data_IF_354130809202
#
_entry.id   IF_354130809202
#
_cell.length_a   1.000
_cell.length_b   1.000
_cell.length_c   1.000
_cell.angle_alpha   90.00
_cell.angle_beta   90.00
_cell.angle_gamma   90.00
#
_symmetry.space_group_name_H-M   'P 1'
#
loop_
_entity.id
_entity.type
_entity.pdbx_description
1 polymer ?
#
# COMPACT_ATOMS: atom_id res chain seq x y z
N UNK A 1 -38.28 48.99 5.35
CA UNK A 1 -36.52 48.93 5.50
C UNK A 1 -36.13 47.44 5.71
N UNK A 2 -36.56 46.58 4.23
CA UNK A 2 -35.98 45.22 4.53
C UNK A 2 -35.60 44.79 2.78
N UNK A 3 -35.48 45.34 2.18
CA UNK A 3 -34.95 45.27 1.00
C UNK A 3 -33.33 45.58 1.20
N UNK A 4 -32.51 46.14 1.89
CA UNK A 4 -31.14 46.47 2.11
C UNK A 4 -30.46 45.21 2.10
N UNK A 5 -31.08 44.20 3.20
CA UNK A 5 -30.41 43.28 4.14
C UNK A 5 -30.29 42.01 3.38
N UNK A 6 -31.17 41.12 2.17
CA UNK A 6 -30.83 40.42 1.75
C UNK A 6 -29.84 40.26 0.20
N UNK A 7 -29.73 41.33 0.20
CA UNK A 7 -28.89 42.16 -1.39
C UNK A 7 -27.33 41.78 -0.75
N UNK A 8 -27.24 42.22 0.66
CA UNK A 8 -25.38 42.12 1.38
C UNK A 8 -25.55 40.65 1.33
N UNK A 9 -26.27 39.69 2.25
CA UNK A 9 -26.21 38.51 2.22
C UNK A 9 -25.84 37.43 1.37
N UNK A 10 -26.87 37.94 0.14
CA UNK A 10 -26.66 36.94 -1.15
C UNK A 10 -24.79 37.59 -1.87
N UNK A 11 -24.38 38.81 -1.63
CA UNK A 11 -23.04 38.93 -1.81
C UNK A 11 -22.10 38.64 -1.16
N UNK A 12 -22.55 38.27 0.08
CA UNK A 12 -21.43 38.22 1.32
C UNK A 12 -21.76 36.11 0.88
N UNK A 13 -22.80 35.75 0.28
CA UNK A 13 -22.94 34.14 0.40
C UNK A 13 -22.13 34.13 -0.97
N UNK A 14 -22.05 34.67 -2.28
CA UNK A 14 -21.67 34.63 -3.42
C UNK A 14 -19.78 34.49 -3.56
N UNK A 15 -19.40 35.30 -2.68
CA UNK A 15 -18.34 35.27 -2.26
C UNK A 15 -17.19 34.74 -1.85
N UNK A 16 -18.43 34.07 -0.39
CA UNK A 16 -17.98 33.11 0.40
C UNK A 16 -17.81 31.67 -0.45
N UNK A 17 -18.67 31.45 -1.41
CA UNK A 17 -18.65 30.12 -2.15
C UNK A 17 -17.63 30.30 -3.59
N UNK A 18 -17.44 31.51 -4.17
CA UNK A 18 -16.27 32.19 -5.23
C UNK A 18 -15.24 31.67 -4.40
N UNK A 19 -14.80 32.03 -2.60
CA UNK A 19 -14.06 31.56 -2.08
C UNK A 19 -13.27 30.10 -2.00
N UNK A 20 -14.28 29.57 -1.79
CA UNK A 20 -14.44 28.09 -1.54
C UNK A 20 -14.29 27.07 -2.46
N UNK A 21 -14.36 27.91 -3.86
CA UNK A 21 -14.49 27.39 -4.77
C UNK A 21 -12.92 27.18 -5.38
N UNK A 22 -12.13 28.81 -5.26
CA UNK A 22 -11.06 28.79 -5.85
C UNK A 22 -10.01 28.20 -4.62
N UNK A 23 -10.12 28.04 -3.55
CA UNK A 23 -9.43 27.51 -2.24
C UNK A 23 -9.21 25.53 -2.94
N UNK A 24 -10.60 25.11 -3.23
CA UNK A 24 -10.60 24.14 -3.28
C UNK A 24 -10.94 23.20 -4.64
N UNK A 25 -10.28 24.31 -6.05
CA UNK A 25 -11.06 23.97 -7.44
C UNK A 25 -10.08 22.67 -7.57
N UNK A 26 -9.42 21.69 -7.13
CA UNK A 26 -8.66 20.47 -7.66
C UNK A 26 -10.07 19.15 -7.30
N UNK A 27 -10.25 19.46 -5.61
CA UNK A 27 -11.34 18.57 -5.15
C UNK A 27 -12.83 18.61 -5.82
N UNK A 28 -13.43 20.11 -6.03
CA UNK A 28 -14.48 20.29 -7.05
C UNK A 28 -14.88 19.92 -8.06
N UNK A 29 -13.19 20.57 -9.15
CA UNK A 29 -12.61 19.37 -10.70
C UNK A 29 -13.25 17.72 -10.17
N UNK A 30 -12.80 17.32 -9.35
CA UNK A 30 -12.94 15.93 -9.15
C UNK A 30 -14.38 15.01 -8.89
N UNK A 31 -14.71 15.90 -8.26
CA UNK A 31 -16.45 15.56 -7.41
C UNK A 31 -17.25 15.89 -8.89
N UNK A 32 -16.80 16.59 -9.63
CA UNK A 32 -17.97 17.40 -11.21
C UNK A 32 -17.67 16.34 -11.83
N UNK A 33 -16.60 15.79 -12.54
CA UNK A 33 -15.67 14.70 -13.27
C UNK A 33 -16.15 13.61 -12.50
N UNK A 34 -16.39 12.93 -11.15
CA UNK A 34 -17.23 11.58 -10.63
C UNK A 34 -18.32 11.63 -11.31
N UNK A 35 -19.32 12.67 -10.83
CA UNK A 35 -20.99 13.21 -10.99
C UNK A 35 -21.27 13.37 -12.74
N UNK A 36 -20.15 13.36 -13.35
CA UNK A 36 -20.29 13.01 -14.35
C UNK A 36 -19.89 11.38 -14.93
N UNK A 37 -19.35 11.25 -14.80
CA UNK A 37 -18.63 9.69 -14.98
C UNK A 37 -19.64 8.78 -14.60
N UNK A 38 -20.34 8.70 -13.43
CA UNK A 38 -21.14 7.77 -12.90
C UNK A 38 -22.18 7.58 -13.75
N UNK A 39 -23.35 8.14 -14.35
CA UNK A 39 -23.76 7.79 -15.16
C UNK A 39 -23.62 7.32 -17.03
N UNK A 40 -22.53 8.15 -17.03
CA UNK A 40 -21.93 7.86 -18.45
C UNK A 40 -21.25 6.07 -18.11
N UNK A 41 -20.79 5.63 -17.19
CA UNK A 41 -20.38 4.54 -16.60
C UNK A 41 -21.23 3.49 -17.23
N UNK A 42 -22.48 3.78 -16.81
CA UNK A 42 -23.69 2.65 -17.41
C UNK A 42 -23.34 1.50 -16.10
N UNK A 43 -23.01 1.43 -15.05
CA UNK A 43 -22.99 0.43 -14.09
C UNK A 43 -23.80 0.82 -13.00
N UNK A 44 -24.07 -0.05 -11.81
CA UNK A 44 -24.88 0.19 -10.74
C UNK A 44 -24.83 0.48 -9.93
N UNK A 45 -24.84 1.74 -9.04
CA UNK A 45 -24.28 2.36 -8.45
C UNK A 45 -24.25 1.56 -6.73
N UNK A 46 -24.66 0.17 -6.83
CA UNK A 46 -24.38 -0.91 -5.94
C UNK A 46 -22.69 -1.52 -5.96
N UNK A 47 -23.05 -1.80 -7.25
CA UNK A 47 -21.20 -1.98 -7.70
C UNK A 47 -20.33 -1.03 -7.60
N UNK A 48 -20.56 0.33 -7.98
CA UNK A 48 -19.45 1.45 -7.91
C UNK A 48 -19.59 1.34 -5.74
N UNK A 49 -20.08 1.62 -5.26
CA UNK A 49 -20.00 1.45 -3.66
C UNK A 49 -19.14 0.13 -3.10
N UNK A 50 -19.15 -0.50 -3.87
CA UNK A 50 -18.97 -2.14 -3.32
C UNK A 50 -17.73 -1.85 -4.20
N UNK A 51 -16.85 -1.65 -5.19
CA UNK A 51 -15.56 -1.32 -5.14
C UNK A 51 -15.01 -0.59 -4.72
N UNK A 52 -15.28 0.61 -4.87
CA UNK A 52 -15.21 1.73 -3.87
C UNK A 52 -14.53 1.16 -2.22
N UNK A 53 -15.39 0.36 -1.69
CA UNK A 53 -15.07 -0.18 -0.83
C UNK A 53 -14.17 -0.99 -0.55
N UNK A 54 -13.56 -1.92 -1.76
CA UNK A 54 -12.82 -2.89 -1.84
C UNK A 54 -11.66 -2.58 -1.67
N UNK A 55 -11.79 -1.44 -2.70
CA UNK A 55 -10.35 -0.42 -3.11
C UNK A 55 -9.95 0.06 -1.84
N UNK A 56 -10.53 1.05 -1.30
CA UNK A 56 -10.27 1.89 0.36
C UNK A 56 -9.31 0.51 1.34
N UNK A 57 -10.05 -0.77 1.41
CA UNK A 57 -9.68 -1.58 2.16
C UNK A 57 -8.30 -1.96 1.81
N UNK A 58 -8.01 -2.06 0.48
CA UNK A 58 -6.70 -2.43 -0.29
C UNK A 58 -5.60 -1.58 0.11
N UNK A 59 -5.54 -0.46 -0.28
CA UNK A 59 -5.00 0.83 0.01
C UNK A 59 -4.80 1.78 1.25
N UNK A 60 -5.59 0.67 1.94
CA UNK A 60 -5.58 1.85 3.71
C UNK A 60 -4.48 0.68 4.16
N UNK A 61 -4.31 -0.96 3.79
CA UNK A 61 -3.35 -1.68 4.17
C UNK A 61 -1.76 -1.19 3.91
N UNK A 62 -1.29 -0.37 2.51
CA UNK A 62 -0.53 0.32 2.27
C UNK A 62 0.09 1.66 2.68
N UNK A 63 -1.00 2.24 2.93
CA UNK A 63 -1.10 3.49 3.74
C UNK A 63 -0.60 3.19 5.08
N UNK A 64 -1.20 2.00 5.98
CA UNK A 64 -0.63 1.65 7.10
C UNK A 64 1.13 1.55 7.20
N UNK A 65 1.46 0.53 6.05
CA UNK A 65 2.68 0.28 6.06
C UNK A 65 3.88 1.39 6.03
N UNK A 66 3.11 2.52 5.66
CA UNK A 66 4.19 3.52 5.23
C UNK A 66 4.32 4.27 6.87
N UNK A 67 3.46 4.42 7.73
CA UNK A 67 3.36 4.86 9.01
C UNK A 67 4.63 4.38 9.54
N UNK A 68 4.74 3.46 9.80
CA UNK A 68 6.31 2.95 10.55
C UNK A 68 7.23 4.01 10.04
N UNK A 69 7.72 4.07 8.78
CA UNK A 69 9.07 5.04 8.50
C UNK A 69 9.32 6.35 8.34
N UNK A 70 7.68 6.28 8.58
CA UNK A 70 7.25 8.12 8.53
C UNK A 70 7.43 8.38 9.99
N UNK A 71 7.16 7.20 11.36
CA UNK A 71 7.56 7.64 12.75
C UNK A 71 8.93 7.94 12.71
N UNK A 72 9.97 7.29 11.92
CA UNK A 72 11.03 6.95 12.09
C UNK A 72 11.91 8.16 11.50
N UNK A 73 11.18 9.34 11.09
CA UNK A 73 11.53 10.37 10.29
C UNK A 73 11.93 10.46 8.90
N UNK A 74 12.06 9.12 8.31
CA UNK A 74 12.65 8.91 7.08
C UNK A 74 11.38 9.45 5.62
N UNK A 75 10.74 10.64 6.13
CA UNK A 75 9.52 10.83 5.40
C UNK A 75 8.98 9.40 4.42
N UNK A 76 8.65 9.94 3.20
CA UNK A 76 7.53 8.64 2.75
C UNK A 76 8.83 7.59 2.05
N UNK A 77 8.52 6.50 2.28
CA UNK A 77 9.98 5.45 2.17
C UNK A 77 8.99 4.40 0.57
N UNK A 78 9.33 4.54 -0.34
CA UNK A 78 9.07 3.89 -1.29
C UNK A 78 9.34 2.30 -1.59
N UNK A 79 10.26 2.07 -0.25
CA UNK A 79 10.64 0.57 -0.24
C UNK A 79 9.38 -0.28 0.17
N UNK A 80 8.18 0.33 0.33
CA UNK A 80 7.42 -0.53 0.86
C UNK A 80 6.88 -1.14 -0.77
N UNK A 81 7.31 -1.15 -1.84
CA UNK A 81 7.04 -1.62 -2.92
C UNK A 81 8.06 -2.84 -2.88
N UNK A 82 9.32 -2.94 -2.42
CA UNK A 82 9.68 -4.54 -2.43
C UNK A 82 9.21 -5.51 -1.23
N UNK A 83 8.18 -4.76 -0.63
CA UNK A 83 7.51 -5.81 0.65
C UNK A 83 6.60 -6.36 -0.22
N UNK A 84 5.75 -5.40 -1.25
CA UNK A 84 4.81 -5.93 -2.22
C UNK A 84 4.75 -6.83 -3.75
N UNK A 85 6.25 -6.66 -3.47
CA UNK A 85 7.03 -7.57 -4.64
C UNK A 85 7.17 -9.39 -3.94
N UNK A 86 7.85 -8.92 -2.92
CA UNK A 86 8.21 -10.38 -2.14
C UNK A 86 6.75 -10.81 -1.98
N UNK A 87 5.35 -10.47 -1.92
CA UNK A 87 4.06 -11.05 -1.50
C UNK A 87 3.71 -11.58 -3.45
N UNK A 88 4.18 -10.83 -4.04
CA UNK A 88 3.57 -11.48 -5.54
C UNK A 88 5.07 -12.65 -6.29
N UNK A 89 5.75 -12.64 -5.77
CA UNK A 89 6.81 -13.97 -5.90
C UNK A 89 6.29 -14.69 -5.05
N UNK A 90 5.69 -14.75 -4.12
CA UNK A 90 5.09 -15.74 -3.28
C UNK A 90 3.85 -15.93 -3.81
N UNK A 91 3.03 -15.52 -4.21
CA UNK A 91 1.89 -16.08 -5.05
C UNK A 91 2.54 -16.58 -6.22
N UNK A 92 3.09 -16.08 -7.09
CA UNK A 92 3.59 -16.30 -8.09
C UNK A 92 4.01 -18.41 -7.70
N UNK A 93 4.95 -18.58 -6.84
CA UNK A 93 5.47 -19.97 -6.57
C UNK A 93 3.67 -20.85 -5.76
N UNK A 94 3.16 -20.08 -4.98
CA UNK A 94 2.12 -20.85 -4.66
C UNK A 94 1.18 -21.15 -5.86
N UNK A 95 1.32 -20.52 -6.65
CA UNK A 95 -0.21 -20.83 -7.63
C UNK A 95 0.53 -21.59 -9.00
N UNK A 96 1.73 -21.91 -9.17
CA UNK A 96 2.43 -22.62 -9.49
C UNK A 96 2.04 -24.25 -9.02
N UNK A 97 2.59 -24.35 -7.57
CA UNK A 97 2.15 -25.41 -7.14
C UNK A 97 0.60 -25.93 -6.33
N UNK A 98 -0.21 -24.74 -7.27
CA UNK A 98 -1.45 -25.63 -7.67
C UNK A 98 -2.24 -25.46 -6.49
N UNK A 99 -1.95 -24.62 -5.02
CA UNK A 99 -2.58 -24.37 -3.90
C UNK A 99 -3.76 -23.32 -3.54
N UNK A 100 -4.58 -23.29 -3.95
CA UNK A 100 -5.85 -22.48 -4.09
C UNK A 100 -6.47 -22.42 -2.33
N UNK A 101 -7.15 -20.97 -2.59
CA UNK A 101 -7.87 -21.05 -1.30
C UNK A 101 -7.19 -20.38 -0.18
N UNK A 102 -7.74 -20.71 1.17
CA UNK A 102 -7.06 -19.97 2.04
C UNK A 102 -5.70 -20.86 2.26
N UNK A 103 -5.62 -22.14 2.38
CA UNK A 103 -4.51 -22.41 2.49
C UNK A 103 -3.08 -22.39 1.75
N UNK A 104 -3.09 -21.68 0.24
CA UNK A 104 -2.81 -21.01 -0.57
C UNK A 104 -2.34 -19.79 -0.20
N UNK A 105 -3.42 -18.97 0.65
CA UNK A 105 -3.16 -17.35 0.59
C UNK A 105 -1.96 -17.67 1.99
N UNK A 106 -1.57 -18.20 3.03
CA UNK A 106 -1.48 -18.78 4.27
C UNK A 106 -0.51 -19.36 3.84
N UNK A 107 0.15 -20.03 3.29
CA UNK A 107 1.22 -20.50 2.08
C UNK A 107 2.17 -19.58 1.61
N UNK A 108 1.40 -18.75 0.75
CA UNK A 108 2.09 -17.01 0.30
C UNK A 108 2.25 -16.46 1.52
N UNK A 109 1.70 -16.22 2.90
CA UNK A 109 2.47 -15.41 3.48
C UNK A 109 3.68 -15.88 4.08
N UNK A 110 3.83 -17.25 4.59
CA UNK A 110 5.22 -17.60 5.52
C UNK A 110 6.06 -17.69 4.01
N UNK A 111 5.75 -18.21 2.92
CA UNK A 111 6.90 -18.29 1.94
C UNK A 111 7.47 -16.37 1.52
N UNK A 112 6.56 -15.10 1.60
CA UNK A 112 7.05 -13.85 1.49
C UNK A 112 7.42 -13.66 2.83
N UNK A 113 8.02 -14.19 3.97
CA UNK A 113 8.23 -13.72 5.13
C UNK A 113 9.95 -13.31 4.68
N UNK A 114 10.49 -14.46 4.31
CA UNK A 114 11.81 -14.70 4.13
C UNK A 114 12.12 -14.06 3.12
N UNK A 115 11.51 -13.78 1.64
CA UNK A 115 11.28 -12.76 0.71
C UNK A 115 11.43 -11.33 1.43
N UNK A 116 10.50 -11.05 1.86
CA UNK A 116 10.59 -9.31 2.11
C UNK A 116 11.20 -9.00 3.29
N UNK A 117 11.99 -10.15 4.03
CA UNK A 117 12.86 -9.53 5.52
C UNK A 117 14.19 -9.90 4.31
N UNK A 118 14.74 -10.43 3.25
CA UNK A 118 16.13 -9.99 2.78
C UNK A 118 15.84 -8.75 1.66
N UNK A 119 14.55 -8.82 1.00
CA UNK A 119 14.93 -7.26 0.41
C UNK A 119 14.71 -6.29 0.95
N UNK A 120 14.14 -6.67 2.07
CA UNK A 120 14.03 -5.57 3.53
C UNK A 120 14.77 -4.70 4.19
N UNK A 121 16.62 -5.48 4.28
CA UNK A 121 17.49 -5.78 4.52
C UNK A 121 18.32 -4.97 3.63
N UNK A 122 18.33 -5.58 2.39
CA UNK A 122 19.15 -4.69 1.44
C UNK A 122 18.44 -3.83 1.21
N UNK A 123 17.41 -2.91 1.06
CA UNK A 123 16.57 -1.80 1.32
C UNK A 123 17.34 -0.81 2.24
N UNK A 124 17.18 -1.70 3.29
CA UNK A 124 17.85 -0.56 4.71
C UNK A 124 18.91 -0.44 4.54
N UNK A 125 20.03 -1.15 4.24
CA UNK A 125 21.28 -1.23 4.30
C UNK A 125 21.24 -0.23 3.12
N UNK A 126 20.56 0.19 2.22
CA UNK A 126 21.35 1.40 1.27
C UNK A 126 20.51 2.56 1.37
N UNK A 127 19.66 2.68 1.81
CA UNK A 127 18.80 3.60 2.49
C UNK A 127 19.75 4.11 3.55
N UNK A 128 20.29 3.44 4.81
CA UNK A 128 21.47 4.41 5.77
C UNK A 128 22.53 4.70 5.06
N UNK A 129 22.80 4.04 3.87
CA UNK A 129 23.78 5.01 3.39
C UNK A 129 23.41 6.56 2.61
N UNK A 130 22.36 6.46 2.64
CA UNK A 130 21.89 7.57 1.90
C UNK A 130 21.37 8.37 2.57
N UNK A 131 21.62 8.75 3.72
CA UNK A 131 21.81 9.67 4.82
C UNK A 131 21.08 11.25 4.44
N UNK A 132 19.83 12.14 4.90
CA UNK A 132 19.33 13.18 4.03
C UNK A 132 18.37 12.77 3.13
N UNK A 133 18.68 12.15 2.20
CA UNK A 133 17.97 11.53 0.83
C UNK A 133 17.33 10.23 0.98
N UNK A 134 17.17 9.63 1.34
CA UNK A 134 16.02 8.47 1.77
C UNK A 134 14.84 8.14 1.02
N UNK A 135 14.21 9.46 0.58
CA UNK A 135 13.21 9.33 -0.13
C UNK A 135 13.37 9.40 -1.37
N UNK A 136 14.58 10.24 -2.40
CA UNK A 136 14.84 10.09 -3.16
C UNK A 136 15.62 8.62 -3.60
N UNK A 137 16.50 8.36 -2.66
CA UNK A 137 16.82 6.55 -2.86
C UNK A 137 16.09 5.45 -2.99
N UNK A 138 14.87 5.59 -2.26
CA UNK A 138 13.78 4.86 -1.59
C UNK A 138 12.95 4.64 -2.90
N UNK A 139 13.04 6.07 -3.97
CA UNK A 139 12.06 5.64 -5.03
C UNK A 139 13.21 5.32 -6.19
N UNK A 140 14.17 5.38 -6.27
CA UNK A 140 14.95 4.94 -7.47
C UNK A 140 15.12 2.94 -6.96
N UNK A 141 15.67 2.46 -5.91
CA UNK A 141 15.30 1.87 -5.41
C UNK A 141 14.22 0.90 -5.58
N UNK A 142 13.47 1.45 -5.79
CA UNK A 142 12.18 0.89 -5.98
C UNK A 142 11.72 0.49 -7.73
N UNK A 143 11.97 1.58 -8.46
CA UNK A 143 12.17 1.97 -9.67
C UNK A 143 13.14 0.32 -10.09
N UNK A 144 14.07 0.49 -9.72
CA UNK A 144 15.37 -0.36 -9.85
C UNK A 144 15.24 -2.10 -9.82
N UNK A 145 14.56 -2.16 -8.50
CA UNK A 145 13.77 -3.50 -8.22
C UNK A 145 12.70 -4.01 -8.88
N UNK A 146 11.48 -2.84 -9.81
CA UNK A 146 10.11 -3.39 -10.41
C UNK A 146 11.17 -3.61 -11.95
N UNK A 147 11.98 -3.29 -12.44
CA UNK A 147 12.67 -3.47 -13.80
C UNK A 147 13.02 -4.83 -13.39
N UNK A 148 13.63 -4.86 -12.21
CA UNK A 148 14.46 -6.71 -12.03
C UNK A 148 13.66 -7.65 -12.30
N UNK A 149 12.43 -7.15 -11.15
CA UNK A 149 11.61 -8.10 -10.95
C UNK A 149 10.64 -8.13 -12.42
N UNK A 150 10.41 -7.10 -13.28
CA UNK A 150 9.77 -8.01 -14.80
C UNK A 150 11.02 -8.64 -15.13
N UNK A 151 12.42 -8.06 -15.41
CA UNK A 151 12.94 -8.93 -16.35
C UNK A 151 13.37 -10.34 -15.54
N UNK A 152 13.14 -11.14 -14.19
CA UNK A 152 13.13 -12.16 -13.93
C UNK A 152 11.93 -13.08 -14.20
N UNK A 153 10.57 -11.84 -14.02
CA UNK A 153 9.44 -12.44 -14.22
C UNK A 153 8.70 -13.23 -15.69
N UNK A 154 9.66 -12.40 -16.65
CA UNK A 154 9.80 -12.03 -18.17
C UNK A 154 10.26 -13.35 -19.05
N UNK A 155 11.58 -13.21 -18.18
CA UNK A 155 12.75 -13.82 -19.08
C UNK A 155 13.21 -15.08 -18.09
N UNK A 156 13.50 -14.79 -17.03
CA UNK A 156 14.47 -15.76 -16.60
C UNK A 156 13.18 -17.01 -16.02
N UNK A 157 11.97 -16.70 -15.75
CA UNK A 157 11.18 -17.77 -15.01
C UNK A 157 10.76 -18.65 -16.44
N UNK A 158 10.55 -19.74 -16.46
CA UNK A 158 10.48 -21.08 -17.35
C UNK A 158 11.88 -21.73 -17.87
N UNK A 159 12.84 -21.12 -18.48
CA UNK A 159 14.34 -21.59 -19.18
C UNK A 159 15.51 -21.76 -17.10
N UNK A 160 15.50 -20.55 -16.29
CA UNK A 160 16.29 -21.04 -14.97
C UNK A 160 15.68 -20.97 -13.60
N UNK A 161 14.25 -20.40 -13.64
CA UNK A 161 13.42 -20.89 -12.50
C UNK A 161 12.51 -21.85 -13.34
N UNK A 162 12.43 -23.20 -12.96
CA UNK A 162 11.60 -24.02 -13.47
C UNK A 162 10.05 -24.30 -12.98
N UNK A 163 9.22 -23.77 -13.68
CA UNK A 163 7.41 -23.34 -13.25
C UNK A 163 6.99 -25.18 -14.01
N UNK A 164 6.15 -25.46 -13.23
CA UNK A 164 5.54 -26.80 -13.20
C UNK A 164 4.63 -26.64 -14.69
N UNK A 165 3.74 -25.47 -13.92
CA UNK A 165 2.53 -25.48 -14.97
C UNK A 165 2.42 -24.21 -16.01
N UNK A 166 2.12 -24.96 -17.35
CA UNK A 166 1.84 -24.33 -18.62
C UNK A 166 0.86 -23.07 -18.54
N UNK A 167 -0.39 -22.88 -17.99
CA UNK A 167 -1.51 -22.09 -17.58
C UNK A 167 -0.85 -20.72 -17.23
N UNK A 168 0.16 -20.55 -16.47
CA UNK A 168 1.36 -19.52 -16.15
C UNK A 168 2.21 -18.93 -17.45
N UNK A 169 2.47 -20.05 -17.89
CA UNK A 169 3.47 -19.56 -19.00
C UNK A 169 3.20 -19.28 -20.21
N UNK A 170 4.05 -18.45 -20.90
CA UNK A 170 3.47 -17.41 -22.60
C UNK A 170 3.61 -19.09 -23.19
N UNK A 171 2.80 -18.92 -24.11
CA UNK A 171 3.02 -19.85 -25.50
C UNK A 171 4.31 -19.94 -25.96
N UNK A 172 5.54 -19.01 -26.00
CA UNK A 172 6.65 -19.19 -26.12
C UNK A 172 7.53 -19.77 -25.61
N UNK A 173 6.96 -20.71 -23.89
CA UNK A 173 7.49 -21.27 -23.18
C UNK A 173 9.03 -20.54 -22.13
N UNK A 174 9.09 -19.37 -22.54
CA UNK A 174 9.66 -18.79 -21.51
C UNK A 174 8.97 -17.00 -21.10
N UNK A 175 8.96 -16.94 -19.52
CA UNK A 175 8.31 -16.06 -18.68
C UNK A 175 7.01 -16.03 -18.67
N UNK A 176 6.64 -16.00 -17.58
CA UNK A 176 4.92 -15.92 -16.89
C UNK A 176 3.87 -14.86 -18.09
N UNK A 177 2.61 -15.25 -17.75
CA UNK A 177 1.91 -14.77 -18.33
C UNK A 177 1.83 -12.99 -17.12
N UNK A 178 1.68 -12.13 -17.85
CA UNK A 178 1.72 -10.34 -17.07
C UNK A 178 0.45 -10.49 -16.21
N UNK A 179 -0.41 -11.09 -16.25
CA UNK A 179 -1.55 -11.15 -15.38
C UNK A 179 -1.85 -12.63 -15.17
N UNK A 180 -1.12 -12.91 -13.81
CA UNK A 180 -2.04 -14.52 -13.50
C UNK A 180 -3.54 -14.14 -12.86
N UNK A 181 -4.09 -15.17 -13.11
CA UNK A 181 -5.47 -14.96 -12.63
C UNK A 181 -5.62 -15.86 -11.15
N UNK A 182 -5.78 -14.83 -10.04
CA UNK A 182 -5.69 -15.02 -8.55
C UNK A 182 -7.18 -15.27 -8.18
N UNK A 183 -8.37 -15.12 -9.46
CA UNK A 183 -9.58 -15.13 -9.21
C UNK A 183 -9.83 -16.08 -7.74
N UNK A 184 -9.32 -17.44 -7.94
CA UNK A 184 -9.72 -18.59 -6.81
C UNK A 184 -9.53 -18.10 -4.85
N UNK A 185 -8.07 -17.27 -4.74
CA UNK A 185 -7.76 -16.88 -3.78
C UNK A 185 -8.43 -15.88 -3.42
N UNK A 186 -8.58 -14.50 -4.89
CA UNK A 186 -8.96 -13.52 -4.10
C UNK A 186 -10.63 -14.01 -3.72
N UNK A 187 -11.51 -14.41 -4.17
CA UNK A 187 -13.11 -15.27 -4.04
C UNK A 187 -12.76 -15.60 -2.64
N UNK A 188 -11.65 -16.49 -2.47
CA UNK A 188 -12.08 -17.34 -1.35
C UNK A 188 -11.65 -16.31 0.21
N UNK A 189 -10.96 -15.26 -0.35
CA UNK A 189 -10.74 -14.23 1.18
C UNK A 189 -11.68 -13.38 1.02
N UNK A 190 -12.18 -12.69 -0.37
CA UNK A 190 -13.45 -11.83 -0.12
C UNK A 190 -14.92 -12.31 0.40
N UNK A 191 -15.08 -13.35 0.28
CA UNK A 191 -15.94 -14.25 0.65
C UNK A 191 -16.17 -14.72 2.30
N UNK A 192 -14.71 -14.91 2.43
CA UNK A 192 -14.72 -15.37 4.08
C UNK A 192 -14.97 -14.22 4.92
N UNK A 193 -16.41 -14.72 5.96
CA UNK A 193 -16.86 -13.71 6.58
C UNK A 193 -17.35 -12.08 5.95
N UNK A 194 -17.60 -12.46 4.32
CA UNK A 194 -18.62 -11.54 3.82
C UNK A 194 -19.54 -11.24 4.46
N UNK A 195 -19.93 -9.77 5.09
CA UNK A 195 -21.69 -9.92 4.98
C UNK A 195 -22.13 -9.30 4.17
N UNK A 196 -23.69 -9.34 3.61
CA UNK A 196 -24.55 -8.92 2.57
C UNK A 196 -25.45 -7.90 3.35
N UNK A 197 -25.02 -6.73 3.10
CA UNK A 197 -25.79 -5.93 3.47
C UNK A 197 -26.75 -5.43 2.57
N UNK A 198 -28.15 -5.71 1.69
CA UNK A 198 -28.93 -5.51 0.86
C UNK A 198 -27.97 -6.24 -0.60
N UNK A 199 -27.58 -4.83 -0.77
CA UNK A 199 -26.84 -5.47 -2.49
C UNK A 199 -25.24 -5.12 -2.53
N UNK A 200 -24.55 -4.47 -1.19
CA UNK A 200 -22.97 -4.33 -0.91
C UNK A 200 -22.83 -5.33 -0.20
N UNK A 201 -21.48 -6.08 -0.83
CA UNK A 201 -20.65 -7.25 -0.34
C UNK A 201 -20.00 -6.55 0.55
N UNK A 202 -19.33 -6.20 2.13
CA UNK A 202 -18.74 -5.99 2.80
C UNK A 202 -17.47 -7.01 2.90
N UNK A 203 -16.37 -7.12 2.96
CA UNK A 203 -15.49 -7.62 3.07
C UNK A 203 -14.67 -7.52 4.30
N UNK A 204 -15.88 -8.26 5.71
CA UNK A 204 -15.58 -7.82 6.94
C UNK A 204 -13.68 -8.23 7.29
N UNK A 205 -13.72 -9.75 6.90
CA UNK A 205 -11.91 -10.09 6.99
C UNK A 205 -10.88 -9.09 6.68
N UNK A 206 -10.72 -8.38 5.47
CA UNK A 206 -9.85 -7.63 4.82
C UNK A 206 -10.30 -6.54 6.29
N UNK A 207 -11.27 -5.60 6.35
CA UNK A 207 -11.28 -4.76 7.57
C UNK A 207 -10.93 -5.63 9.00
N UNK A 208 -11.22 -6.54 8.89
CA UNK A 208 -10.55 -7.17 10.60
C UNK A 208 -8.60 -7.24 10.70
N UNK A 209 -8.58 -7.53 9.46
CA UNK A 209 -6.88 -7.80 9.31
C UNK A 209 -6.39 -6.17 9.21
N UNK A 210 -6.92 -4.97 8.61
CA UNK A 210 -6.88 -3.85 8.90
C UNK A 210 -6.94 -2.91 10.40
N UNK A 211 -7.95 -3.59 10.95
CA UNK A 211 -8.10 -3.34 12.33
C UNK A 211 -7.12 -3.74 13.13
N UNK A 212 -6.35 -5.08 13.16
CA UNK A 212 -5.18 -5.63 13.83
C UNK A 212 -4.17 -5.41 13.46
N UNK A 213 -4.06 -4.91 12.53
CA UNK A 213 -2.97 -3.79 11.99
C UNK A 213 -2.69 -2.80 12.63
N UNK A 214 -3.61 -2.08 12.67
CA UNK A 214 -4.18 -0.68 13.43
C UNK A 214 -3.45 -0.47 14.82
N UNK A 215 -4.27 -1.88 15.29
CA UNK A 215 -3.72 -2.34 16.80
C UNK A 215 -2.61 -2.47 16.78
N UNK A 216 -1.62 -3.67 15.99
CA UNK A 216 -0.80 -3.50 15.98
C UNK A 216 0.61 -2.17 16.27
N UNK A 217 0.52 -1.39 15.39
CA UNK A 217 0.73 -0.17 15.32
C UNK A 217 0.74 0.75 16.41
N UNK A 218 -0.55 0.83 16.82
CA UNK A 218 -0.68 1.60 17.90
C UNK A 218 0.47 0.60 19.68
N UNK A 219 0.18 -0.15 19.43
CA UNK A 219 0.71 -1.63 20.33
C UNK A 219 2.50 -0.99 20.31
N UNK A 220 3.20 -1.16 18.57
CA UNK A 220 4.20 -0.62 18.32
C UNK A 220 4.30 0.44 19.25
N UNK A 221 3.77 1.90 18.80
CA UNK A 221 4.63 2.90 19.21
C UNK A 221 4.64 3.09 20.83
N UNK A 222 4.03 2.35 21.58
CA UNK A 222 4.01 2.10 22.89
C UNK A 222 5.42 1.10 23.45
N UNK A 223 5.91 0.60 22.45
CA UNK A 223 7.14 -0.44 22.58
C UNK A 223 8.45 0.76 22.97
N UNK A 224 9.60 0.50 23.55
CA UNK A 224 10.86 1.10 23.82
C UNK A 224 10.93 1.00 22.13
N UNK A 225 11.29 0.57 21.27
CA UNK A 225 11.75 0.73 20.08
C UNK A 225 11.01 1.90 19.05
N UNK A 226 9.79 2.05 19.00
CA UNK A 226 8.36 3.04 18.63
C UNK A 226 8.65 3.95 19.47
N UNK A 227 9.18 4.15 20.62
CA UNK A 227 9.42 5.42 21.45
C UNK A 227 11.03 5.61 20.90
N UNK A 228 12.35 5.13 20.71
CA UNK A 228 13.24 5.72 20.39
C UNK A 228 12.76 5.40 18.50
N UNK A 229 12.62 5.20 17.70
CA UNK A 229 12.43 5.73 16.17
C UNK A 229 11.42 6.60 16.34
N UNK A 230 10.59 7.04 17.39
CA UNK A 230 9.92 8.88 17.15
C UNK A 230 10.84 9.52 17.74
N UNK A 231 11.25 9.59 18.72
CA UNK A 231 12.54 10.57 19.03
C UNK A 231 13.41 10.70 17.98
N UNK A 232 14.27 9.63 17.59
CA UNK A 232 15.25 9.76 16.35
C UNK A 232 14.46 10.70 15.11
N UNK A 233 13.38 10.56 14.93
CA UNK A 233 12.34 10.81 13.71
C UNK A 233 12.58 12.56 13.90
N UNK A 234 11.76 13.07 15.23
CA UNK A 234 12.11 14.50 15.40
C UNK A 234 13.07 15.20 15.57
N UNK A 235 14.59 14.59 16.07
CA UNK A 235 15.75 15.23 16.63
C UNK A 235 16.11 14.27 16.71
N UNK A 236 17.28 14.24 15.15
CA UNK A 236 18.52 12.78 15.51
C UNK A 236 19.60 12.97 16.38
N UNK A 237 19.79 14.79 16.34
CA UNK A 237 21.34 14.94 17.01
C UNK A 237 20.78 14.92 18.86
N UNK A 238 19.38 15.62 19.48
CA UNK A 238 19.06 15.45 20.22
C UNK A 238 18.28 13.57 21.26
N UNK A 239 18.14 13.05 20.07
CA UNK A 239 18.03 11.39 20.61
C UNK A 239 19.61 10.88 20.82
N UNK A 240 20.63 10.94 19.90
CA UNK A 240 22.06 10.76 19.99
C UNK A 240 22.57 11.11 21.36
N UNK A 241 22.08 12.46 21.84
CA UNK A 241 22.64 13.04 22.87
C UNK A 241 21.84 12.47 23.85
N UNK A 242 20.67 12.32 23.99
CA UNK A 242 20.14 11.22 25.11
C UNK A 242 20.08 9.98 25.07
N UNK A 243 21.38 9.23 24.50
CA UNK A 243 22.35 8.09 24.05
C UNK A 243 21.09 6.85 24.16
N UNK A 244 20.23 7.57 22.81
CA UNK A 244 19.74 6.61 22.01
C UNK A 244 20.59 5.98 20.83
N UNK A 245 20.63 4.61 20.54
CA UNK A 245 21.55 4.36 19.67
C UNK A 245 20.98 3.82 18.38
N UNK A 246 21.13 5.19 17.16
CA UNK A 246 20.44 5.15 16.22
C UNK A 246 20.70 3.86 15.59
N UNK A 247 21.60 3.24 15.46
CA UNK A 247 22.00 2.05 14.92
C UNK A 247 20.49 1.04 15.32
N UNK A 248 19.84 1.37 15.94
CA UNK A 248 19.03 0.19 16.78
C UNK A 248 17.67 0.33 16.24
N UNK A 249 17.65 2.14 16.07
CA UNK A 249 15.82 2.46 16.12
C UNK A 249 15.81 2.58 14.84
N UNK A 250 16.50 3.38 13.78
CA UNK A 250 16.42 3.98 12.42
C UNK A 250 16.44 2.53 11.71
N UNK A 251 15.44 2.67 11.63
CA UNK A 251 15.57 1.17 10.18
C UNK A 251 16.55 0.35 9.92
N UNK A 252 17.48 -0.29 11.00
CA UNK A 252 19.03 -0.86 10.91
C UNK A 252 20.04 0.15 10.90
N UNK A 253 20.37 -0.24 12.51
CA UNK A 253 21.96 -0.57 12.63
C UNK A 253 22.82 -0.19 10.77
N UNK A 254 23.44 0.79 10.97
CA UNK A 254 24.61 1.05 10.53
C UNK A 254 25.75 1.07 11.66
N UNK A 255 26.05 0.07 11.66
CA UNK A 255 27.45 -0.15 12.53
C UNK A 255 28.27 0.50 11.28
N UNK A 256 29.22 1.31 12.29
CA UNK A 256 30.41 2.46 12.38
C UNK A 256 31.44 2.10 10.73
#
# INVERSE_FOLDING_TARGET
MSFGTDERLHKSLGSKLLNLIKENSVPIMFIIICAISIPLSGFSISYLINEIITRMGRNIFLILSLLIPIMAGMGLNFGMTLGAMAGQIALIFVSDWQIWGIPGIVLAMIVSIPISILLGLLCGKILNNAKGREMITSYIISFFTNGLYQLVVLYMMGPIIPIAHSSIKLPRGYGIRNTVSLLNMRQSLDNLLAVKIGTVKIPVLTFLIIGLLCLFIIWFRKTKLGQDMRAVGQDMNVARDAGIKLGATGAIAVDE
#
